data_IF_399305549233
#
_entry.id   IF_399305549233
#
_cell.length_a   1.000
_cell.length_b   1.000
_cell.length_c   1.000
_cell.angle_alpha   90.00
_cell.angle_beta   90.00
_cell.angle_gamma   90.00
#
_symmetry.space_group_name_H-M   'P 1'
#
loop_
_entity.id
_entity.type
_entity.pdbx_description
1 polymer ?
#
# COMPACT_ATOMS: atom_id res chain seq x y z
N UNK A 1 -17.90 51.40 24.39
CA UNK A 1 -19.08 50.46 23.70
C UNK A 1 -17.98 49.92 22.28
N UNK A 2 -17.34 51.42 21.65
CA UNK A 2 -16.77 50.93 20.30
C UNK A 2 -15.30 50.33 20.24
N UNK A 3 -14.74 50.23 21.45
CA UNK A 3 -13.15 49.42 21.70
C UNK A 3 -13.53 48.20 22.10
N UNK A 4 -15.05 47.55 22.92
CA UNK A 4 -15.17 46.45 23.24
C UNK A 4 -15.45 45.56 22.13
N UNK A 5 -16.34 46.48 21.36
CA UNK A 5 -16.16 45.88 19.62
C UNK A 5 -15.01 45.12 18.81
N UNK A 6 -13.80 46.35 19.00
CA UNK A 6 -13.00 45.99 17.92
C UNK A 6 -12.00 45.18 18.26
N UNK A 7 -11.82 44.65 19.93
CA UNK A 7 -11.35 43.69 20.58
C UNK A 7 -12.38 42.47 20.73
N UNK A 8 -13.32 42.27 20.39
CA UNK A 8 -14.06 40.95 19.83
C UNK A 8 -14.19 41.20 18.41
N UNK A 9 -13.88 41.77 17.61
CA UNK A 9 -13.79 41.59 15.85
C UNK A 9 -11.97 40.99 15.99
N UNK A 10 -11.02 42.04 16.82
CA UNK A 10 -9.82 41.24 17.12
C UNK A 10 -9.54 39.70 17.39
N UNK A 11 -10.35 39.46 18.07
CA UNK A 11 -10.23 38.13 19.19
C UNK A 11 -11.08 37.29 17.87
N UNK A 12 -12.06 37.34 16.60
CA UNK A 12 -12.89 36.99 16.19
C UNK A 12 -11.92 36.59 14.92
N UNK A 13 -11.14 37.39 14.24
CA UNK A 13 -10.25 37.32 13.42
C UNK A 13 -8.74 36.74 13.74
N UNK A 14 -8.48 36.47 15.15
CA UNK A 14 -7.22 36.04 15.31
C UNK A 14 -7.85 34.53 15.73
N UNK A 15 -9.19 34.05 15.52
CA UNK A 15 -9.44 32.55 15.79
C UNK A 15 -9.49 31.50 14.27
N UNK A 16 -9.14 32.27 13.30
CA UNK A 16 -8.47 31.13 11.80
C UNK A 16 -7.27 30.24 12.46
N UNK A 17 -7.58 29.60 13.35
CA UNK A 17 -5.93 28.78 13.59
C UNK A 17 -6.78 27.63 12.27
N UNK A 18 -5.76 27.65 11.27
CA UNK A 18 -5.48 26.54 10.62
C UNK A 18 -5.46 25.15 11.89
N UNK A 19 -5.84 24.35 12.52
CA UNK A 19 -5.49 23.55 13.57
C UNK A 19 -5.37 22.30 12.48
N UNK A 20 -4.02 21.70 12.30
CA UNK A 20 -3.95 20.14 12.50
C UNK A 20 -5.06 19.24 12.85
N UNK A 21 -5.58 18.42 11.95
CA UNK A 21 -6.79 18.27 12.60
C UNK A 21 -6.42 16.48 13.44
N UNK A 22 -7.37 16.30 14.32
CA UNK A 22 -7.28 15.58 15.05
C UNK A 22 -8.56 14.45 15.87
N UNK A 23 -8.20 13.21 14.48
CA UNK A 23 -9.39 11.62 15.34
C UNK A 23 -9.13 10.89 15.97
N UNK A 24 -9.71 10.20 16.75
CA UNK A 24 -9.67 9.15 17.27
C UNK A 24 -11.04 8.16 17.22
N UNK A 25 -10.56 6.82 16.41
CA UNK A 25 -11.17 6.06 15.90
C UNK A 25 -10.42 4.67 15.33
N UNK A 26 -11.16 3.83 14.70
CA UNK A 26 -10.39 2.58 14.59
C UNK A 26 -9.56 2.84 13.51
N UNK A 27 -8.33 2.50 12.76
CA UNK A 27 -7.63 3.00 11.57
C UNK A 27 -8.03 1.58 10.58
N UNK A 28 -8.35 0.33 11.31
CA UNK A 28 -9.08 -0.54 10.42
C UNK A 28 -10.50 -0.10 9.91
N UNK A 29 -11.54 0.81 10.40
CA UNK A 29 -12.64 0.72 10.17
C UNK A 29 -12.31 2.40 8.99
N UNK A 30 -11.45 3.50 9.62
CA UNK A 30 -11.06 4.25 8.64
C UNK A 30 -10.67 3.98 7.13
N UNK A 31 -10.01 3.27 6.89
CA UNK A 31 -9.67 2.48 5.96
C UNK A 31 -10.35 1.64 4.67
N UNK A 32 -11.58 0.60 5.70
CA UNK A 32 -12.22 -0.03 5.24
C UNK A 32 -13.71 -1.07 5.89
N UNK A 33 -13.82 0.19 6.55
CA UNK A 33 -15.21 0.00 7.35
C UNK A 33 -15.95 1.37 7.71
N UNK A 34 -16.83 1.52 9.01
CA UNK A 34 -17.44 2.51 9.45
C UNK A 34 -16.59 3.03 10.55
N UNK A 35 -16.55 4.39 10.51
CA UNK A 35 -15.40 5.33 11.14
C UNK A 35 -16.07 6.60 11.48
N UNK A 36 -17.47 6.52 12.25
CA UNK A 36 -18.09 8.18 12.19
C UNK A 36 -17.87 9.19 12.64
N UNK A 37 -16.72 9.25 13.16
CA UNK A 37 -16.00 10.23 14.35
C UNK A 37 -14.60 10.79 13.76
N UNK A 38 -14.50 10.47 11.77
CA UNK A 38 -13.32 11.02 10.98
C UNK A 38 -14.39 11.56 10.14
N UNK A 39 -13.94 12.81 9.22
CA UNK A 39 -14.01 13.63 7.79
C UNK A 39 -14.83 12.60 7.30
N UNK A 40 -14.18 11.48 7.34
CA UNK A 40 -15.17 10.49 6.04
C UNK A 40 -14.44 9.05 6.97
N UNK A 41 -14.78 7.83 5.72
CA UNK A 41 -14.42 6.65 6.76
C UNK A 41 -14.41 5.59 5.06
N UNK A 42 -14.17 4.63 5.31
CA UNK A 42 -14.02 3.61 4.20
C UNK A 42 -12.98 4.04 3.38
N UNK A 43 -11.99 4.46 3.46
CA UNK A 43 -10.77 5.06 2.43
C UNK A 43 -10.79 4.77 0.99
N UNK A 44 -10.61 3.29 0.87
CA UNK A 44 -10.46 2.30 0.16
C UNK A 44 -11.75 2.54 -0.81
N UNK A 45 -12.95 3.33 -0.54
CA UNK A 45 -14.19 3.23 -1.32
C UNK A 45 -13.88 4.44 -2.33
N UNK A 46 -13.22 5.08 -1.99
CA UNK A 46 -13.03 6.29 -2.97
C UNK A 46 -12.22 6.94 -3.58
N UNK A 47 -10.69 5.29 -3.87
CA UNK A 47 -9.92 5.56 -4.41
C UNK A 47 -10.53 5.33 -6.24
N UNK A 48 -9.66 6.33 -6.62
CA UNK A 48 -9.98 6.46 -8.26
C UNK A 48 -9.55 5.00 -8.99
N UNK A 49 -10.62 4.82 -9.95
CA UNK A 49 -11.31 3.74 -10.58
C UNK A 49 -11.15 4.29 -12.12
N UNK A 50 -10.43 2.70 -12.71
CA UNK A 50 -10.47 2.92 -14.08
C UNK A 50 -10.13 1.27 -15.22
N UNK A 51 -10.91 1.54 -16.72
CA UNK A 51 -10.64 0.49 -17.21
C UNK A 51 -9.92 1.33 -18.40
N UNK A 52 -8.39 0.41 -18.72
CA UNK A 52 -7.87 1.49 -19.78
C UNK A 52 -8.18 0.39 -20.88
N UNK A 53 -8.10 -0.95 -20.88
CA UNK A 53 -8.79 -1.75 -21.82
C UNK A 53 -9.77 -3.19 -21.60
N UNK A 54 -10.84 -2.90 -21.37
CA UNK A 54 -12.05 -4.03 -21.00
C UNK A 54 -11.16 -6.09 -20.98
N UNK A 55 -11.64 -6.28 -20.18
CA UNK A 55 -10.87 -7.49 -20.12
C UNK A 55 -9.38 -7.53 -20.07
N UNK A 56 -8.48 -6.57 -20.00
CA UNK A 56 -6.74 -6.68 -19.74
C UNK A 56 -6.59 -7.06 -18.17
N UNK A 57 -7.61 -6.61 -17.63
CA UNK A 57 -7.56 -6.79 -15.27
C UNK A 57 -8.51 -7.59 -15.93
N UNK A 58 -8.76 -8.73 -15.07
CA UNK A 58 -9.79 -9.24 -14.69
C UNK A 58 -10.17 -9.23 -13.32
N UNK A 59 -11.11 -8.49 -12.85
CA UNK A 59 -11.44 -8.03 -11.43
C UNK A 59 -12.38 -9.38 -11.24
N UNK A 60 -12.56 -9.04 -10.20
CA UNK A 60 -13.16 -10.31 -9.03
C UNK A 60 -15.01 -9.42 -9.30
N UNK A 61 -15.91 -10.60 -9.15
CA UNK A 61 -17.53 -9.85 -9.47
C UNK A 61 -17.76 -8.97 -8.23
N UNK A 62 -17.11 -8.65 -6.85
CA UNK A 62 -17.82 -7.99 -6.21
C UNK A 62 -16.48 -6.96 -5.85
N UNK A 63 -15.68 -6.23 -7.28
CA UNK A 63 -15.08 -5.45 -7.17
C UNK A 63 -15.09 -4.66 -8.85
N UNK A 64 -16.55 -4.28 -8.65
CA UNK A 64 -16.50 -3.63 -10.06
C UNK A 64 -16.22 -2.22 -10.42
N UNK A 65 -14.64 -2.47 -11.49
CA UNK A 65 -13.95 -1.10 -11.70
C UNK A 65 -14.89 -0.56 -13.08
N UNK A 66 -15.13 1.26 -12.58
CA UNK A 66 -16.21 1.65 -13.68
C UNK A 66 -15.17 2.89 -13.77
N UNK A 67 -14.70 3.55 -15.30
CA UNK A 67 -14.53 4.41 -15.87
C UNK A 67 -15.26 5.70 -15.38
N UNK A 68 -14.81 7.11 -14.56
CA UNK A 68 -15.24 7.98 -14.45
C UNK A 68 -15.87 8.16 -13.00
N UNK A 69 -15.42 7.44 -11.77
CA UNK A 69 -15.51 7.29 -10.14
C UNK A 69 -13.67 8.06 -9.68
N UNK A 70 -13.73 9.12 -9.78
CA UNK A 70 -12.32 9.31 -9.20
C UNK A 70 -11.84 10.19 -10.47
N UNK A 71 -10.24 10.22 -10.53
CA UNK A 71 -9.43 10.74 -11.53
C UNK A 71 -7.85 10.15 -10.55
N UNK A 72 -7.05 10.90 -11.65
CA UNK A 72 -5.98 11.08 -11.42
C UNK A 72 -4.79 12.17 -11.78
N UNK A 73 -4.34 13.18 -11.29
CA UNK A 73 -3.88 14.25 -11.58
C UNK A 73 -2.50 13.97 -11.57
N UNK A 74 -1.32 14.03 -12.90
CA UNK A 74 0.01 13.49 -13.47
C UNK A 74 0.55 14.98 -13.00
N UNK A 75 1.32 14.41 -11.93
CA UNK A 75 2.14 15.66 -11.34
C UNK A 75 2.88 16.17 -12.23
N UNK A 76 3.12 17.19 -12.21
CA UNK A 76 4.18 18.49 -12.56
C UNK A 76 5.37 18.29 -12.36
N UNK A 77 6.65 18.94 -12.22
CA UNK A 77 7.51 19.23 -11.85
C UNK A 77 7.73 20.14 -10.49
N UNK A 78 6.70 21.05 -10.46
CA UNK A 78 6.37 21.95 -9.71
C UNK A 78 5.47 21.42 -8.44
N UNK A 79 4.82 20.32 -8.77
CA UNK A 79 4.15 19.55 -7.87
C UNK A 79 4.99 18.42 -6.89
N UNK A 80 5.73 18.26 -7.70
CA UNK A 80 6.41 16.91 -6.86
C UNK A 80 7.70 17.62 -6.38
N UNK A 81 7.80 19.18 -6.31
CA UNK A 81 8.60 20.00 -5.70
C UNK A 81 8.36 20.23 -4.08
N UNK A 82 6.90 20.88 -4.36
CA UNK A 82 5.72 21.10 -3.07
C UNK A 82 5.41 20.23 -2.37
N UNK A 83 5.47 18.91 -3.14
CA UNK A 83 5.06 17.70 -1.98
C UNK A 83 6.15 17.06 -1.81
N UNK A 84 7.51 17.43 -2.09
CA UNK A 84 8.16 17.20 -1.46
C UNK A 84 8.60 18.00 0.00
N UNK A 85 8.78 19.17 -0.08
CA UNK A 85 8.68 19.97 0.61
C UNK A 85 7.56 19.59 2.17
N UNK A 86 6.44 19.47 1.67
CA UNK A 86 5.05 18.99 2.83
C UNK A 86 5.36 18.13 3.45
N UNK A 87 5.78 16.75 2.62
CA UNK A 87 6.91 15.79 3.21
C UNK A 87 8.18 16.16 4.71
N UNK A 88 9.08 16.81 4.21
CA UNK A 88 10.29 16.91 4.76
C UNK A 88 9.18 17.14 6.24
N UNK A 89 8.36 19.28 6.09
CA UNK A 89 7.59 19.27 7.03
C UNK A 89 6.96 18.05 8.14
N UNK A 90 6.30 17.45 7.79
CA UNK A 90 5.47 16.26 8.13
C UNK A 90 6.41 15.46 9.02
N UNK A 91 7.45 14.74 7.96
CA UNK A 91 8.88 13.92 9.38
C UNK A 91 9.09 14.76 10.19
N UNK A 92 9.18 16.10 10.00
CA UNK A 92 9.67 16.51 11.09
C UNK A 92 8.99 16.80 12.14
N UNK A 93 8.25 16.44 12.18
CA UNK A 93 6.83 16.77 13.10
C UNK A 93 6.00 17.99 12.91
N UNK A 94 6.42 18.93 11.98
CA UNK A 94 6.03 20.56 12.33
C UNK A 94 4.67 20.12 11.36
N UNK A 95 3.36 19.43 12.16
CA UNK A 95 2.27 19.53 10.66
C UNK A 95 1.36 20.51 10.97
N UNK A 96 1.70 21.69 11.14
CA UNK A 96 0.62 22.90 11.12
C UNK A 96 1.88 23.39 10.19
N UNK A 97 2.96 23.25 9.87
CA UNK A 97 3.27 23.84 8.69
C UNK A 97 3.42 22.84 7.44
N UNK A 98 3.42 21.51 7.37
CA UNK A 98 3.42 21.27 6.12
C UNK A 98 1.45 21.39 5.75
N UNK A 99 0.50 21.22 7.11
CA UNK A 99 -0.68 21.71 6.32
C UNK A 99 -0.93 23.17 5.77
N UNK A 100 0.22 24.27 6.50
CA UNK A 100 0.40 25.58 5.71
C UNK A 100 0.56 25.46 4.44
N UNK A 101 1.50 24.50 3.82
CA UNK A 101 1.91 24.44 3.05
C UNK A 101 1.37 23.63 1.94
N UNK A 102 0.27 22.59 2.45
CA UNK A 102 -0.48 21.66 1.63
C UNK A 102 -1.61 22.93 0.75
N UNK A 103 -2.66 23.80 1.92
CA UNK A 103 -3.03 25.00 1.91
C UNK A 103 -2.30 25.98 0.41
N UNK A 104 -1.41 25.90 0.48
CA UNK A 104 -0.66 26.75 -0.33
C UNK A 104 -0.60 26.44 -1.88
N UNK A 105 0.05 25.21 -1.58
CA UNK A 105 -0.29 24.60 -3.06
C UNK A 105 -1.59 23.96 -3.63
N UNK A 106 -2.80 24.76 -2.83
CA UNK A 106 -4.18 24.13 -3.14
C UNK A 106 -4.24 22.73 -3.26
N UNK A 107 -3.29 21.83 -2.52
CA UNK A 107 -3.60 20.44 -2.59
C UNK A 107 -4.81 19.72 -2.04
N UNK A 108 -5.60 19.05 -2.25
CA UNK A 108 -6.81 18.24 -1.90
C UNK A 108 -6.26 17.48 -0.56
N UNK A 109 -5.47 17.63 0.32
CA UNK A 109 -5.01 17.32 1.08
C UNK A 109 -5.20 17.63 2.52
N UNK A 110 -5.03 17.14 3.60
CA UNK A 110 -4.77 17.49 5.21
C UNK A 110 -3.82 16.05 5.82
N UNK A 111 -3.39 17.37 7.16
CA UNK A 111 -2.47 16.44 8.09
C UNK A 111 -3.61 16.05 8.74
N UNK A 112 -3.59 14.53 9.20
CA UNK A 112 -4.34 14.58 10.67
C UNK A 112 -3.48 13.62 11.06
N UNK A 113 -3.55 13.77 12.94
CA UNK A 113 -3.15 13.36 14.16
C UNK A 113 -4.20 11.98 14.26
N UNK A 114 -4.63 10.67 14.25
CA UNK A 114 -5.03 9.82 14.38
C UNK A 114 -4.37 9.45 15.51
N UNK A 115 -5.70 9.12 16.66
CA UNK A 115 -5.57 8.13 17.92
C UNK A 115 -6.02 6.76 17.30
N UNK A 116 -5.53 5.79 16.84
CA UNK A 116 -5.88 4.24 16.44
C UNK A 116 -6.43 3.80 18.19
N UNK A 117 -7.86 3.43 17.93
CA UNK A 117 -8.03 3.35 19.15
C UNK A 117 -7.80 1.29 19.22
N UNK A 118 -7.59 0.87 18.15
CA UNK A 118 -7.51 -0.83 18.07
C UNK A 118 -5.84 -0.82 18.48
N UNK A 119 -5.32 -0.30 18.24
CA UNK A 119 -3.41 -0.41 18.44
C UNK A 119 -3.12 0.27 19.99
N UNK A 120 -3.87 1.65 19.94
CA UNK A 120 -3.95 2.45 21.13
C UNK A 120 -2.16 3.08 20.39
N UNK A 121 -1.99 3.41 19.28
CA UNK A 121 -1.10 4.08 18.52
C UNK A 121 -1.56 5.36 18.16
N UNK A 122 -0.66 6.55 18.41
CA UNK A 122 -0.93 7.86 17.29
C UNK A 122 -0.16 7.60 16.25
N UNK A 123 -0.93 7.94 14.88
CA UNK A 123 -0.53 8.00 13.55
C UNK A 123 -0.31 9.44 13.02
N UNK A 124 0.74 9.70 12.03
CA UNK A 124 0.33 11.07 11.82
C UNK A 124 0.05 10.46 10.18
N UNK A 125 -0.76 10.89 9.65
CA UNK A 125 -1.67 11.33 8.07
C UNK A 125 -1.19 11.95 7.22
N UNK A 126 -1.17 12.16 5.94
CA UNK A 126 -1.06 12.54 4.88
C UNK A 126 -2.58 11.78 3.94
N UNK A 127 -3.94 12.48 3.89
CA UNK A 127 -5.15 11.57 2.89
C UNK A 127 -5.42 12.76 2.67
N UNK A 128 -5.73 12.38 1.21
CA UNK A 128 -6.98 13.11 0.57
C UNK A 128 -8.17 13.38 0.58
N UNK A 129 -8.56 14.79 0.47
CA UNK A 129 -10.22 14.81 0.75
C UNK A 129 -11.12 14.66 -0.14
N UNK A 130 -11.70 13.33 -0.39
CA UNK A 130 -12.99 13.09 -1.51
C UNK A 130 -13.81 14.07 -1.69
N UNK A 131 -14.53 13.94 -3.11
CA UNK A 131 -15.21 15.43 -4.08
C UNK A 131 -16.25 14.57 -4.41
N UNK A 132 -17.28 14.82 -3.55
CA UNK A 132 -18.37 14.38 -3.57
C UNK A 132 -19.99 15.04 -4.75
N UNK A 133 -18.57 15.29 -5.87
CA UNK A 133 -19.40 15.26 -6.79
C UNK A 133 -19.19 13.56 -8.01
N UNK A 134 -18.64 12.91 -7.42
CA UNK A 134 -17.98 11.85 -7.48
C UNK A 134 -19.04 10.36 -7.15
N UNK A 135 -19.91 9.72 -7.88
CA UNK A 135 -20.91 8.62 -7.52
C UNK A 135 -20.70 7.63 -8.31
N UNK A 136 -20.71 6.45 -7.40
CA UNK A 136 -20.70 5.21 -7.97
C UNK A 136 -21.94 3.60 -7.69
N UNK A 137 -22.48 3.40 -8.61
CA UNK A 137 -23.46 2.63 -7.72
C UNK A 137 -23.31 1.30 -8.08
N UNK A 138 -21.78 1.15 -8.29
CA UNK A 138 -20.90 -0.35 -8.71
C UNK A 138 -21.71 -1.15 -9.14
N UNK A 139 -22.59 -0.76 -10.35
CA UNK A 139 -23.56 -1.24 -11.08
C UNK A 139 -24.74 -2.43 -10.83
N UNK A 140 -25.07 -2.30 -9.35
CA UNK A 140 -25.56 -3.19 -8.70
C UNK A 140 -26.86 -2.59 -8.67
N UNK A 141 -28.23 -2.81 -8.25
CA UNK A 141 -29.61 -2.62 -7.73
C UNK A 141 -29.47 -2.69 -6.03
N UNK A 142 -28.72 -2.81 -5.80
CA UNK A 142 -28.14 -2.01 -3.99
C UNK A 142 -27.92 -0.96 -4.10
N UNK A 143 -28.20 -0.38 -2.89
CA UNK A 143 -28.08 1.51 -2.93
C UNK A 143 -27.26 1.25 -1.80
N UNK A 144 -27.14 0.27 -1.18
CA UNK A 144 -26.05 -0.21 0.22
C UNK A 144 -24.53 -0.02 -0.28
N UNK A 145 -24.57 -0.01 -1.26
CA UNK A 145 -22.83 -0.70 -1.75
C UNK A 145 -22.24 0.89 -2.61
N UNK A 146 -23.96 1.70 -2.40
CA UNK A 146 -23.64 3.20 -3.53
C UNK A 146 -22.62 4.11 -2.89
N UNK A 147 -21.64 4.48 -3.38
CA UNK A 147 -20.27 5.49 -2.84
C UNK A 147 -20.44 6.49 -3.33
N UNK A 148 -20.33 7.83 -2.19
CA UNK A 148 -20.34 9.14 -2.66
C UNK A 148 -18.86 9.69 -2.32
N UNK A 149 -18.18 10.46 -3.21
CA UNK A 149 -16.77 10.73 -3.20
C UNK A 149 -15.81 10.38 -3.68
N UNK A 150 -14.86 10.38 -4.53
CA UNK A 150 -13.77 9.58 -4.54
C UNK A 150 -12.77 10.87 -4.62
N UNK A 151 -11.57 10.74 -4.98
CA UNK A 151 -10.42 11.44 -5.04
C UNK A 151 -10.16 11.93 -6.33
N UNK A 152 -9.45 13.22 -6.39
CA UNK A 152 -9.08 13.99 -7.85
C UNK A 152 -7.82 13.64 -8.14
N UNK A 153 -7.16 13.79 -7.34
CA UNK A 153 -5.64 13.49 -7.16
C UNK A 153 -5.53 12.03 -7.37
N UNK A 154 -5.89 10.92 -6.99
CA UNK A 154 -5.49 9.73 -6.60
C UNK A 154 -4.14 9.82 -5.83
N UNK A 155 -3.38 10.60 -5.69
CA UNK A 155 -1.97 10.05 -5.25
C UNK A 155 -1.71 9.41 -4.24
N UNK A 156 -2.80 9.22 -2.90
CA UNK A 156 -2.83 8.27 -2.47
C UNK A 156 -2.87 8.43 -0.46
N UNK A 157 -2.56 7.59 0.21
CA UNK A 157 -2.59 7.44 1.78
C UNK A 157 -1.05 7.62 2.09
N UNK A 158 -0.44 8.49 3.28
CA UNK A 158 0.46 8.31 3.62
C UNK A 158 0.83 8.40 5.27
N UNK A 159 1.13 7.36 5.91
CA UNK A 159 0.79 6.89 7.32
C UNK A 159 2.45 6.97 7.47
N UNK A 160 2.34 7.54 8.71
CA UNK A 160 3.30 7.93 9.18
C UNK A 160 3.15 7.32 10.95
N UNK A 161 3.88 6.50 11.75
CA UNK A 161 4.09 6.44 13.07
C UNK A 161 5.50 6.85 13.61
N UNK A 162 5.25 7.94 14.35
CA UNK A 162 6.23 8.63 14.72
C UNK A 162 7.34 7.87 16.38
N UNK A 163 6.18 6.92 16.82
CA UNK A 163 6.90 6.32 17.99
C UNK A 163 7.55 4.66 17.36
N UNK A 164 7.34 4.78 16.29
CA UNK A 164 7.82 3.20 15.37
C UNK A 164 9.14 2.92 15.63
N UNK A 165 9.59 2.08 16.39
CA UNK A 165 10.90 1.77 16.94
C UNK A 165 11.52 0.77 15.59
N UNK A 166 10.78 0.16 14.38
CA UNK A 166 11.21 -0.84 13.53
C UNK A 166 11.45 0.15 11.71
N UNK A 167 12.27 0.04 10.99
CA UNK A 167 12.81 0.44 9.78
C UNK A 167 12.08 -0.16 8.79
N UNK A 168 10.87 -0.05 8.97
CA UNK A 168 9.77 -0.96 7.90
C UNK A 168 8.97 -0.21 7.07
N UNK A 169 8.80 -0.22 5.96
CA UNK A 169 8.00 0.21 5.01
C UNK A 169 7.14 -0.72 4.36
N UNK A 170 5.83 -0.09 4.53
CA UNK A 170 4.28 -0.99 3.60
C UNK A 170 4.60 -0.17 2.81
N UNK A 171 3.81 -0.90 1.26
CA UNK A 171 3.35 -0.14 0.03
C UNK A 171 2.26 -0.87 -0.40
N UNK A 172 1.42 -0.41 -0.55
CA UNK A 172 0.16 -0.90 -1.58
C UNK A 172 -0.33 -0.06 -2.71
N UNK A 173 0.92 -0.59 -4.02
CA UNK A 173 0.97 0.52 -5.27
C UNK A 173 0.10 0.34 -6.03
N UNK A 174 -1.08 -0.38 -5.68
CA UNK A 174 -2.02 -0.86 -7.34
C UNK A 174 -3.12 -1.02 -6.31
N UNK A 175 -3.98 -0.24 -5.78
CA UNK A 175 -5.33 -0.52 -5.39
C UNK A 175 -6.25 -0.44 -6.18
N UNK A 176 -7.43 -1.09 -5.66
CA UNK A 176 -8.57 -1.29 -6.86
C UNK A 176 -7.84 -3.04 -8.14
N UNK A 177 -6.79 -2.63 -8.48
CA UNK A 177 -6.32 -3.48 -9.77
C UNK A 177 -5.69 -4.61 -8.70
N UNK A 178 -5.33 -4.84 -7.48
CA UNK A 178 -5.14 -5.59 -6.54
C UNK A 178 -6.00 -5.41 -4.96
N UNK A 179 -7.11 -5.80 -5.39
CA UNK A 179 -8.56 -6.07 -4.49
C UNK A 179 -7.50 -5.60 -3.00
N UNK A 180 -7.57 -6.78 -2.33
CA UNK A 180 -7.29 -7.12 -1.39
C UNK A 180 -6.38 -6.57 -0.33
N UNK A 181 -5.51 -5.47 -1.31
CA UNK A 181 -3.73 -4.66 -0.56
C UNK A 181 -4.29 -4.15 0.30
N UNK A 182 -5.26 -3.18 0.31
CA UNK A 182 -5.41 -2.31 1.45
C UNK A 182 -5.56 -2.71 2.49
N UNK A 183 -6.46 -3.72 3.41
CA UNK A 183 -6.61 -4.27 4.41
C UNK A 183 -5.30 -5.38 4.94
N UNK A 184 -4.43 -5.79 3.93
CA UNK A 184 -3.67 -6.68 3.94
C UNK A 184 -2.37 -5.88 4.63
N UNK A 185 -2.26 -4.89 3.82
CA UNK A 185 -1.29 -3.51 4.01
C UNK A 185 -1.19 -2.75 5.87
N UNK A 186 -2.33 -2.59 5.59
CA UNK A 186 -2.75 -2.07 7.40
C UNK A 186 -1.84 -3.47 8.01
N UNK A 187 -2.87 -4.83 8.25
CA UNK A 187 -2.77 -5.83 8.51
C UNK A 187 -1.27 -5.46 8.78
N UNK A 188 0.15 -5.71 7.89
CA UNK A 188 1.15 -5.87 7.83
C UNK A 188 1.98 -4.60 8.38
N UNK A 189 1.07 -3.35 8.64
CA UNK A 189 1.82 -2.42 9.31
C UNK A 189 1.28 -2.07 10.67
N UNK A 190 0.30 -2.67 10.93
CA UNK A 190 0.20 -2.89 12.65
C UNK A 190 1.16 -4.39 13.27
N UNK A 191 1.01 -5.12 12.84
CA UNK A 191 1.71 -6.27 13.16
C UNK A 191 2.81 -6.70 13.00
N UNK A 192 3.71 -5.81 12.02
CA UNK A 192 5.38 -5.74 12.09
C UNK A 192 5.89 -4.33 12.39
N UNK A 193 5.05 -4.26 13.02
CA UNK A 193 5.07 -2.54 13.46
C UNK A 193 5.62 -1.12 12.69
N UNK A 194 5.60 -1.52 11.36
CA UNK A 194 6.26 -0.41 10.60
C UNK A 194 6.61 1.19 10.65
N UNK A 195 7.11 1.85 10.55
CA UNK A 195 6.82 3.10 10.67
C UNK A 195 6.37 3.72 9.53
N UNK A 196 6.17 3.83 8.62
CA UNK A 196 4.96 4.05 7.50
C UNK A 196 4.63 3.14 6.53
N UNK A 197 3.61 3.48 6.34
CA UNK A 197 2.54 2.58 5.13
C UNK A 197 2.21 3.82 4.17
N UNK A 198 2.37 3.04 2.77
CA UNK A 198 2.05 4.02 1.60
C UNK A 198 0.98 3.31 0.92
N UNK A 199 -0.19 3.90 0.14
CA UNK A 199 -1.24 3.13 -0.54
C UNK A 199 -1.45 4.19 -1.37
N UNK A 200 -1.63 3.46 -2.86
CA UNK A 200 -1.63 4.47 -3.81
C UNK A 200 -3.92 5.18 -3.69
N UNK A 201 -3.80 6.16 -3.93
CA UNK A 201 -5.13 6.82 -4.25
C UNK A 201 -5.71 6.32 -5.94
N UNK A 202 -5.15 5.39 -6.64
CA UNK A 202 -5.87 5.67 -7.79
C UNK A 202 -5.08 3.65 -7.75
N UNK A 203 -6.16 2.88 -8.76
CA UNK A 203 -6.12 1.95 -10.05
C UNK A 203 -4.65 2.68 -10.92
N UNK A 204 -4.04 1.31 -11.52
CA UNK A 204 -3.10 1.62 -12.83
C UNK A 204 -3.92 2.28 -14.13
N UNK A 205 -4.83 1.56 -14.08
CA UNK A 205 -5.91 2.02 -15.62
C UNK A 205 -6.62 3.35 -15.40
N UNK A 206 -6.39 4.37 -14.18
CA UNK A 206 -7.10 5.53 -14.44
C UNK A 206 -6.79 6.92 -15.47
N UNK A 207 -5.35 6.87 -15.78
CA UNK A 207 -4.66 7.23 -16.81
C UNK A 207 -3.37 6.88 -17.15
N UNK A 208 -3.31 6.48 -18.55
CA UNK A 208 -2.29 6.08 -19.32
C UNK A 208 -1.69 6.86 -20.50
N UNK A 209 -1.04 6.87 -21.15
CA UNK A 209 -0.44 7.42 -22.34
C UNK A 209 -1.42 7.90 -23.41
N UNK A 210 -2.68 6.49 -23.20
CA UNK A 210 -3.50 6.58 -25.04
C UNK A 210 -2.48 6.45 -26.24
N UNK A 211 -1.73 6.03 -26.16
CA UNK A 211 -0.74 5.17 -27.52
C UNK A 211 -0.96 4.07 -27.76
N UNK A 212 -1.70 3.02 -28.88
CA UNK A 212 -1.58 1.78 -28.89
C UNK A 212 -2.90 1.07 -27.99
N UNK A 213 -2.48 -0.09 -27.83
CA UNK A 213 -3.05 -0.44 -26.98
C UNK A 213 -2.47 -0.21 -25.52
N UNK A 214 -2.89 -0.79 -24.42
CA UNK A 214 -2.95 -1.06 -23.22
C UNK A 214 -1.92 -1.65 -22.75
N UNK A 215 -0.59 -1.15 -21.47
CA UNK A 215 0.26 -2.01 -21.05
C UNK A 215 0.24 -1.73 -19.93
N UNK A 216 0.65 -1.88 -18.70
CA UNK A 216 0.80 -1.29 -17.11
C UNK A 216 2.06 -0.70 -17.44
N UNK A 217 3.57 -0.71 -18.68
CA UNK A 217 4.78 -0.08 -18.40
C UNK A 217 4.13 1.68 -19.39
N UNK A 218 2.50 1.68 -19.74
CA UNK A 218 1.93 2.67 -20.06
C UNK A 218 0.96 3.53 -19.20
N UNK A 219 0.96 3.49 -17.96
CA UNK A 219 0.16 3.74 -17.24
C UNK A 219 0.75 5.20 -16.26
N UNK A 220 -0.10 6.03 -16.12
CA UNK A 220 1.13 7.39 -15.74
C UNK A 220 0.50 7.00 -14.45
N UNK A 221 -0.44 6.36 -13.64
CA UNK A 221 -0.82 6.42 -11.88
C UNK A 221 0.02 5.40 -11.57
N UNK A 222 0.86 4.35 -12.25
CA UNK A 222 1.30 3.53 -11.52
C UNK A 222 3.08 3.83 -11.24
N UNK A 223 3.08 3.72 -9.36
CA UNK A 223 3.74 4.43 -8.78
C UNK A 223 5.01 3.32 -9.11
N UNK A 224 5.06 1.72 -9.50
CA UNK A 224 6.16 1.26 -9.16
C UNK A 224 7.07 1.19 -10.56
N UNK A 225 6.03 1.85 -11.24
CA UNK A 225 6.65 2.01 -12.81
C UNK A 225 7.28 3.65 -13.40
N UNK A 226 6.49 4.45 -12.74
CA UNK A 226 7.24 5.98 -13.09
C UNK A 226 7.89 6.70 -12.07
N UNK A 227 9.13 7.27 -12.83
CA UNK A 227 9.93 7.63 -11.27
C UNK A 227 9.41 8.93 -10.89
N UNK A 228 8.20 9.98 -11.69
CA UNK A 228 7.79 10.90 -11.91
C UNK A 228 6.49 11.14 -11.04
N UNK A 229 6.40 10.61 -10.08
CA UNK A 229 5.10 9.78 -9.39
C UNK A 229 5.22 10.76 -7.70
N UNK A 230 4.48 10.90 -6.57
CA UNK A 230 4.33 11.72 -5.27
C UNK A 230 5.11 10.55 -4.48
N UNK A 231 4.24 8.92 -4.86
CA UNK A 231 4.01 8.20 -4.26
C UNK A 231 5.86 8.15 -4.15
N UNK A 232 6.58 8.16 -5.29
CA UNK A 232 7.76 7.58 -4.91
C UNK A 232 8.89 9.28 -4.37
N UNK A 233 8.33 10.62 -4.42
CA UNK A 233 8.81 11.27 -3.70
C UNK A 233 8.71 11.36 -1.79
N UNK A 234 7.48 10.67 -1.62
CA UNK A 234 7.38 10.18 -0.42
C UNK A 234 8.14 9.20 -0.14
N UNK A 235 8.19 8.01 -0.57
CA UNK A 235 9.01 6.79 -0.18
C UNK A 235 10.05 7.33 -0.17
N UNK A 236 10.78 8.10 -0.99
CA UNK A 236 12.31 8.18 -1.26
C UNK A 236 12.42 9.05 0.38
N UNK A 237 12.05 10.13 0.79
CA UNK A 237 11.78 10.88 1.47
C UNK A 237 11.53 9.54 3.07
N UNK A 238 10.87 8.85 3.31
CA UNK A 238 10.70 8.26 4.08
C UNK A 238 11.84 6.74 4.49
N UNK A 239 12.70 6.21 3.30
CA UNK A 239 13.98 6.09 3.34
C UNK A 239 14.76 6.55 3.95
N UNK A 240 14.92 7.85 3.61
CA UNK A 240 16.05 8.97 4.40
C UNK A 240 15.99 8.94 5.46
N UNK A 241 14.39 9.18 5.78
CA UNK A 241 14.41 9.35 7.60
C UNK A 241 14.61 8.26 8.17
N UNK A 242 14.44 7.18 7.36
CA UNK A 242 14.82 5.81 8.27
C UNK A 242 16.31 5.53 8.30
N UNK A 243 16.99 6.35 7.21
CA UNK A 243 18.32 5.72 7.32
C UNK A 243 19.23 6.87 7.78
N UNK A 244 18.34 7.89 8.22
CA UNK A 244 18.49 9.53 9.38
C UNK A 244 18.74 8.51 11.01
N UNK A 245 17.66 8.37 10.66
CA UNK A 245 17.20 7.51 12.37
C UNK A 245 17.92 6.51 12.92
N UNK A 246 17.67 5.30 11.87
CA UNK A 246 18.23 4.05 12.46
C UNK A 246 19.82 3.55 12.16
N UNK A 247 20.20 4.76 11.38
CA UNK A 247 21.76 4.11 10.87
C UNK A 247 21.70 3.11 9.71
N UNK A 248 20.80 2.80 9.58
CA UNK A 248 20.71 1.50 8.66
C UNK A 248 19.57 1.52 7.66
N UNK A 249 19.55 0.59 6.50
CA UNK A 249 18.55 0.64 4.95
C UNK A 249 16.93 0.38 5.98
N UNK A 250 16.08 0.80 5.21
CA UNK A 250 15.22 -0.11 5.89
C UNK A 250 14.66 -1.05 5.02
N UNK A 251 13.93 -2.18 5.61
CA UNK A 251 12.90 -3.08 5.71
C UNK A 251 11.98 -2.50 4.21
N UNK A 252 11.55 -2.58 3.09
CA UNK A 252 10.54 -2.32 2.23
C UNK A 252 9.88 -3.35 1.87
N UNK A 253 8.15 -3.63 2.26
CA UNK A 253 7.51 -4.67 1.88
C UNK A 253 6.69 -3.94 1.02
N UNK A 254 6.49 -4.94 0.21
CA UNK A 254 5.70 -4.08 -1.16
C UNK A 254 4.34 -5.11 -1.23
N UNK A 255 3.06 -5.18 -1.29
CA UNK A 255 2.02 -5.98 -1.12
C UNK A 255 0.74 -5.51 -2.42
N UNK A 256 1.08 -6.74 -3.42
CA UNK A 256 -0.13 -6.74 -4.29
C UNK A 256 -0.72 -7.77 -4.37
N UNK A 257 -2.21 -8.23 -4.90
CA UNK A 257 -2.46 -9.43 -5.08
C UNK A 257 -2.73 -9.95 -6.84
N UNK A 258 -3.46 -10.20 -7.53
CA UNK A 258 -3.63 -10.61 -8.83
C UNK A 258 -4.51 -11.13 -9.54
N UNK A 259 -4.95 -10.77 -10.48
CA UNK A 259 -6.20 -11.29 -11.51
C UNK A 259 -6.96 -12.25 -11.16
N UNK A 260 -8.43 -12.02 -10.99
CA UNK A 260 -9.24 -13.08 -10.46
C UNK A 260 -9.28 -14.20 -11.45
N UNK A 261 -9.78 -15.24 -11.50
CA UNK A 261 -9.87 -16.09 -12.31
C UNK A 261 -8.46 -17.30 -13.20
N UNK A 262 -8.76 -17.10 -14.30
CA UNK A 262 -7.82 -18.36 -14.86
C UNK A 262 -6.51 -17.51 -15.23
N UNK A 263 -5.87 -16.51 -15.20
CA UNK A 263 -4.82 -15.89 -15.85
C UNK A 263 -3.85 -16.59 -15.05
N UNK A 264 -3.51 -16.97 -13.83
CA UNK A 264 -2.64 -17.09 -12.90
C UNK A 264 -2.91 -18.79 -12.48
N UNK A 265 -3.88 -18.97 -13.14
CA UNK A 265 -3.93 -20.60 -12.63
C UNK A 265 -3.30 -21.97 -12.61
N UNK A 266 -3.23 -22.39 -11.45
CA UNK A 266 -2.04 -23.76 -11.32
C UNK A 266 -0.56 -22.71 -10.17
N UNK A 267 -0.60 -21.50 -10.05
CA UNK A 267 0.33 -20.43 -9.30
C UNK A 267 0.40 -21.05 -7.42
N UNK A 268 1.06 -20.86 -6.85
CA UNK A 268 0.65 -20.64 -5.81
C UNK A 268 -0.13 -19.49 -4.98
N UNK A 269 -1.34 -19.65 -4.08
CA UNK A 269 -1.98 -18.48 -3.18
C UNK A 269 -1.12 -17.24 -2.77
N UNK A 270 0.60 -17.55 -2.83
CA UNK A 270 1.76 -15.91 -2.15
C UNK A 270 2.60 -16.56 -3.02
N UNK A 271 2.56 -15.28 -3.74
CA UNK A 271 4.18 -15.99 -4.85
C UNK A 271 5.24 -14.81 -4.08
N UNK A 272 6.38 -14.92 -3.76
CA UNK A 272 7.41 -14.32 -2.81
C UNK A 272 8.15 -13.82 -3.44
N UNK A 273 8.90 -12.55 -3.70
CA UNK A 273 10.14 -12.57 -4.39
C UNK A 273 11.07 -11.39 -3.69
N UNK A 274 12.38 -11.37 -3.86
CA UNK A 274 12.82 -10.08 -3.58
C UNK A 274 13.39 -9.21 -4.59
N UNK A 275 12.17 -9.09 -5.53
CA UNK A 275 12.52 -8.93 -6.64
C UNK A 275 12.73 -9.36 -8.08
N UNK A 276 12.34 -8.98 -9.16
CA UNK A 276 12.53 -9.86 -10.46
C UNK A 276 13.91 -10.26 -10.91
N UNK A 277 15.10 -9.70 -9.65
CA UNK A 277 16.57 -9.90 -10.85
C UNK A 277 17.16 -10.77 -9.15
N UNK A 278 16.43 -11.08 -7.84
CA UNK A 278 16.60 -11.88 -7.12
C UNK A 278 16.14 -13.38 -7.25
N UNK A 279 16.94 -13.93 -8.03
CA UNK A 279 17.12 -15.74 -8.29
C UNK A 279 17.47 -16.41 -7.17
N UNK A 280 18.42 -15.61 -6.35
CA UNK A 280 18.58 -16.29 -4.87
C UNK A 280 18.20 -15.60 -3.78
N UNK A 281 17.70 -15.45 -3.00
CA UNK A 281 17.08 -14.43 -2.08
C UNK A 281 17.93 -14.38 -1.08
N UNK A 282 18.61 -13.90 -0.16
CA UNK A 282 18.90 -14.15 1.49
C UNK A 282 17.85 -13.90 2.15
N UNK A 283 18.18 -14.09 3.52
CA UNK A 283 17.11 -13.70 4.46
C UNK A 283 16.27 -12.17 4.02
N UNK A 284 15.20 -12.28 4.96
CA UNK A 284 14.71 -13.60 5.63
C UNK A 284 14.06 -14.26 4.73
N UNK A 285 14.33 -14.29 3.22
CA UNK A 285 12.91 -15.20 2.54
C UNK A 285 14.12 -16.44 2.65
N UNK A 286 15.33 -15.92 2.24
CA UNK A 286 16.09 -17.99 2.55
C UNK A 286 17.70 -17.65 3.53
N UNK A 287 17.68 -18.93 4.12
CA UNK A 287 18.99 -18.83 4.67
C UNK A 287 19.62 -19.90 4.02
N UNK A 288 20.53 -19.49 3.83
CA UNK A 288 21.83 -20.44 3.37
C UNK A 288 22.26 -21.20 4.44
N UNK A 289 22.50 -20.90 5.15
CA UNK A 289 23.16 -21.73 6.59
C UNK A 289 22.11 -23.01 6.99
N UNK A 290 23.27 -23.64 7.79
CA UNK A 290 21.77 -24.76 8.38
C UNK A 290 20.67 -24.53 9.79
N UNK A 291 21.06 -22.83 9.83
CA UNK A 291 20.12 -22.57 10.74
C UNK A 291 18.81 -22.35 11.12
N UNK A 292 18.36 -22.36 9.26
CA UNK A 292 17.08 -22.42 9.32
C UNK A 292 16.42 -20.68 9.73
N UNK A 293 16.94 -19.63 9.51
CA UNK A 293 16.41 -18.76 10.15
C UNK A 293 15.45 -17.63 9.15
N UNK A 294 14.78 -18.60 7.96
CA UNK A 294 14.32 -17.83 7.23
C UNK A 294 12.80 -18.12 7.27
N UNK A 295 11.51 -17.33 6.44
CA UNK A 295 10.38 -17.55 6.62
C UNK A 295 10.01 -18.74 6.15
N UNK A 296 10.38 -19.26 5.59
CA UNK A 296 9.58 -20.51 5.33
C UNK A 296 10.06 -21.67 6.41
N UNK A 297 11.15 -21.83 7.36
CA UNK A 297 11.83 -22.33 8.53
C UNK A 297 10.60 -21.95 9.82
N UNK A 298 10.01 -20.56 9.84
CA UNK A 298 9.38 -20.42 10.89
C UNK A 298 7.84 -20.18 10.91
N UNK A 299 7.40 -20.26 9.25
CA UNK A 299 6.22 -21.12 9.19
C UNK A 299 5.64 -22.69 9.69
N UNK A 300 4.01 -22.73 9.96
CA UNK A 300 4.00 -23.98 10.08
C UNK A 300 3.40 -24.61 8.54
N UNK A 301 3.63 -25.80 8.58
CA UNK A 301 3.69 -26.76 7.44
C UNK A 301 2.41 -27.00 7.16
N UNK A 302 1.30 -26.52 8.13
CA UNK A 302 0.27 -26.46 7.63
C UNK A 302 -0.43 -25.39 7.73
N UNK A 303 -0.82 -24.14 6.47
CA UNK A 303 -1.35 -23.02 6.54
C UNK A 303 -2.69 -23.00 6.88
N UNK A 304 -3.40 -23.75 6.53
CA UNK A 304 -4.87 -23.77 6.84
C UNK A 304 -5.22 -25.25 6.95
N UNK A 305 -5.98 -25.38 8.46
CA UNK A 305 -6.19 -26.75 8.66
C UNK A 305 -7.44 -27.11 8.20
N UNK A 306 -7.91 -28.75 8.04
CA UNK A 306 -9.11 -28.56 7.24
C UNK A 306 -10.39 -28.52 8.01
N UNK A 307 -11.02 -27.36 7.01
CA UNK A 307 -12.44 -27.22 7.51
C UNK A 307 -12.12 -25.77 8.03
N UNK A 308 -11.18 -25.12 8.21
CA UNK A 308 -11.03 -23.87 8.50
C UNK A 308 -12.05 -22.85 7.97
N UNK A 309 -11.77 -22.97 6.95
CA UNK A 309 -13.03 -21.72 5.96
C UNK A 309 -13.68 -22.67 5.15
N UNK A 310 -15.31 -22.80 5.37
CA UNK A 310 -15.60 -23.82 4.58
C UNK A 310 -15.25 -25.12 4.22
N UNK A 311 -15.92 -25.92 3.38
CA UNK A 311 -15.21 -27.51 3.36
C UNK A 311 -13.90 -27.38 2.48
N UNK A 312 -13.08 -28.29 3.28
CA UNK A 312 -12.02 -28.35 2.18
C UNK A 312 -10.83 -29.03 3.01
N UNK A 313 -9.68 -29.72 2.12
CA UNK A 313 -8.76 -30.39 2.61
C UNK A 313 -7.62 -29.33 3.70
N UNK A 314 -6.95 -30.24 4.18
CA UNK A 314 -5.67 -29.20 5.47
C UNK A 314 -5.15 -28.96 3.87
N UNK A 315 -4.35 -27.33 3.95
CA UNK A 315 -3.80 -26.87 2.69
C UNK A 315 -2.23 -26.57 3.23
N UNK A 316 -1.21 -27.35 3.00
CA UNK A 316 0.37 -27.56 3.02
C UNK A 316 0.89 -26.01 2.49
N UNK A 317 2.17 -25.87 2.87
CA UNK A 317 3.16 -24.71 2.50
C UNK A 317 3.80 -24.57 1.33
N UNK A 318 3.98 -26.07 0.87
CA UNK A 318 3.91 -26.07 -0.41
C UNK A 318 3.23 -25.70 -1.30
N UNK A 319 1.95 -26.10 -0.93
CA UNK A 319 1.08 -25.46 -1.94
C UNK A 319 0.49 -24.28 -2.00
N UNK A 320 0.31 -23.54 -0.70
CA UNK A 320 0.22 -21.96 -0.28
C UNK A 320 0.88 -21.46 -0.78
N UNK A 321 2.00 -21.36 -0.84
CA UNK A 321 3.21 -20.32 -0.78
C UNK A 321 4.18 -20.77 -2.02
N UNK A 322 4.84 -19.69 -2.88
CA UNK A 322 5.79 -19.80 -4.02
C UNK A 322 6.79 -19.11 -3.59
N UNK A 323 8.03 -19.36 -3.77
CA UNK A 323 9.10 -18.41 -3.70
C UNK A 323 10.07 -18.14 -4.99
N UNK A 324 10.39 -16.99 -5.31
CA UNK A 324 11.08 -16.64 -6.51
C UNK A 324 12.84 -17.63 -5.52
N UNK A 325 13.12 -18.60 -5.99
CA UNK A 325 14.17 -19.50 -6.47
C UNK A 325 14.67 -20.21 -7.36
N UNK A 326 15.49 -19.76 -8.07
CA UNK A 326 15.78 -20.47 -9.33
C UNK A 326 17.53 -21.01 -9.21
N UNK A 327 18.33 -20.48 -8.46
CA UNK A 327 19.76 -20.93 -8.59
C UNK A 327 20.39 -22.35 -7.53
N UNK A 328 19.24 -21.95 -6.89
CA UNK A 328 19.62 -23.67 -5.64
C UNK A 328 18.69 -23.83 -4.97
N UNK A 329 18.93 -24.92 -4.47
CA UNK A 329 17.78 -26.30 -3.51
C UNK A 329 17.03 -24.89 -2.44
N UNK A 330 15.82 -24.88 -2.81
CA UNK A 330 15.20 -24.54 -1.00
C UNK A 330 14.30 -25.12 -0.84
N UNK A 331 14.41 -25.43 0.99
CA UNK A 331 13.76 -26.59 1.37
C UNK A 331 13.25 -25.70 2.49
N UNK A 332 12.21 -26.62 3.44
CA UNK A 332 11.78 -26.33 4.70
C UNK A 332 12.32 -28.00 5.51
N UNK A 333 12.98 -27.41 6.52
CA UNK A 333 13.73 -28.38 7.63
C UNK A 333 13.39 -28.25 8.85
N UNK A 334 12.43 -29.08 9.92
CA UNK A 334 12.66 -29.08 10.87
C UNK A 334 12.95 -30.37 11.56
N UNK A 335 12.56 -30.68 12.89
CA UNK A 335 13.44 -31.93 13.76
C UNK A 335 12.26 -33.48 13.10
N UNK A 336 11.31 -33.38 12.35
CA UNK A 336 10.34 -34.35 11.95
C UNK A 336 9.83 -34.82 10.21
N UNK A 337 10.44 -33.28 9.87
CA UNK A 337 9.89 -33.35 8.07
C UNK A 337 11.41 -32.48 7.70
N UNK A 338 10.76 -32.88 6.29
CA UNK A 338 11.87 -32.35 5.37
C UNK A 338 11.06 -32.18 4.26
N UNK A 339 10.92 -31.07 3.30
CA UNK A 339 10.41 -30.93 1.53
C UNK A 339 10.79 -29.86 1.23
N UNK A 340 11.13 -30.04 -0.23
CA UNK A 340 10.99 -28.56 -1.40
C UNK A 340 9.85 -27.73 -1.00
N UNK A 341 10.70 -26.88 -1.34
CA UNK A 341 9.48 -25.65 -1.14
C UNK A 341 9.49 -25.25 -2.44
N UNK A 342 7.88 -24.94 -3.01
CA UNK A 342 7.73 -24.50 -4.23
C UNK A 342 8.21 -23.46 -4.75
N UNK A 343 8.84 -23.24 -5.62
CA UNK A 343 9.91 -22.22 -6.52
C UNK A 343 8.69 -21.86 -8.21
N UNK A 344 8.10 -22.27 -7.76
CA UNK A 344 7.03 -21.98 -9.23
C UNK A 344 6.11 -21.39 -9.59
N UNK A 345 6.67 -20.12 -10.06
CA UNK A 345 6.06 -18.49 -9.56
C UNK A 345 6.05 -17.76 -10.99
N UNK A 346 4.91 -16.95 -10.99
CA UNK A 346 5.30 -15.94 -12.32
C UNK A 346 5.28 -14.51 -12.10
N UNK A 347 5.02 -14.33 -10.44
CA UNK A 347 5.08 -12.99 -10.00
C UNK A 347 6.17 -12.69 -9.16
N UNK A 348 7.47 -12.29 -10.23
CA UNK A 348 8.66 -11.78 -9.55
C UNK A 348 8.26 -10.32 -9.00
N UNK A 349 7.56 -9.37 -9.29
CA UNK A 349 8.03 -8.10 -9.41
C UNK A 349 8.07 -7.57 -10.86
N UNK A 350 8.26 -6.33 -10.56
CA UNK A 350 8.56 -5.01 -12.21
C UNK A 350 10.09 -5.25 -12.06
N UNK A 351 10.43 -5.40 -13.38
CA UNK A 351 12.44 -5.34 -13.01
C UNK A 351 12.82 -3.93 -13.39
N UNK A 352 12.18 -3.14 -13.44
CA UNK A 352 12.72 -1.50 -12.99
C UNK A 352 11.37 -0.97 -12.15
N UNK A 353 10.77 -1.93 -11.21
CA UNK A 353 10.61 -1.06 -9.81
C UNK A 353 10.83 -0.14 -8.78
N UNK A 354 10.41 1.42 -9.27
CA UNK A 354 10.88 2.54 -8.66
C UNK A 354 11.54 1.96 -7.13
N UNK A 355 10.86 1.55 -6.11
CA UNK A 355 10.83 1.23 -4.69
C UNK A 355 12.39 0.36 -4.71
N UNK A 356 12.13 -0.73 -5.31
CA UNK A 356 13.37 -1.64 -5.25
C UNK A 356 14.74 -1.03 -5.47
N UNK A 357 14.67 0.10 -6.65
CA UNK A 357 15.74 0.79 -7.45
C UNK A 357 16.45 1.46 -5.98
N UNK A 358 15.54 2.14 -5.86
CA UNK A 358 15.90 3.65 -4.68
C UNK A 358 16.47 2.62 -2.91
N UNK A 359 15.83 1.38 -2.56
CA UNK A 359 15.74 0.74 -1.38
C UNK A 359 17.60 -0.03 -1.64
N UNK A 360 17.41 -0.32 -3.10
CA UNK A 360 19.03 -1.19 -3.65
C UNK A 360 19.82 -0.23 -3.52
N UNK A 361 19.81 1.06 -3.66
CA UNK A 361 20.63 2.20 -3.76
C UNK A 361 21.61 1.85 -3.11
N UNK A 362 23.27 2.21 -3.51
CA UNK A 362 24.16 2.38 -2.69
C UNK A 362 24.35 1.27 -2.40
N UNK A 363 23.96 0.14 -2.27
CA UNK A 363 24.26 -1.29 -1.68
C UNK A 363 25.40 -1.82 -2.09
N UNK A 364 25.96 -2.50 -1.68
CA UNK A 364 27.11 -3.94 -2.16
C UNK A 364 25.83 -5.02 -2.07
N UNK A 365 26.66 -6.12 -3.02
CA UNK A 365 25.60 -7.19 -3.23
C UNK A 365 26.24 -8.24 -2.79
N UNK A 366 27.00 -7.79 -1.77
CA UNK A 366 27.54 -8.99 -0.26
C UNK A 366 26.86 -9.18 0.70
N UNK A 367 25.46 -8.27 1.48
CA UNK A 367 24.94 -8.16 2.09
C UNK A 367 23.96 -9.16 2.08
N UNK A 368 23.48 -10.39 3.06
CA UNK A 368 22.96 -11.56 3.32
C UNK A 368 21.59 -11.22 3.56
N UNK A 369 20.88 -10.05 3.19
CA UNK A 369 19.72 -9.82 3.55
C UNK A 369 19.16 -8.65 2.18
N UNK A 370 18.03 -9.56 2.03
CA UNK A 370 16.98 -8.88 1.04
C UNK A 370 15.93 -7.59 2.04
N UNK A 371 16.35 -6.74 1.39
CA UNK A 371 15.75 -5.36 2.14
C UNK A 371 14.32 -5.03 1.50
N UNK A 372 14.13 -5.72 0.54
CA UNK A 372 12.58 -5.66 0.01
C UNK A 372 12.31 -6.93 -0.27
N UNK A 373 10.98 -7.07 -0.12
CA UNK A 373 9.89 -8.13 0.06
C UNK A 373 8.84 -7.96 -0.80
N UNK A 374 8.25 -8.15 -2.06
CA UNK A 374 7.47 -8.38 -3.30
C UNK A 374 6.61 -9.79 -2.66
N UNK A 375 5.38 -9.12 -2.53
CA UNK A 375 4.42 -10.52 -2.29
C UNK A 375 3.36 -9.84 -3.26
N UNK A 376 2.60 -10.81 -4.10
CA UNK A 376 1.44 -11.20 -4.96
C UNK A 376 0.50 -12.37 -4.23
N UNK A 377 -0.65 -11.80 -3.91
CA UNK A 377 -1.45 -13.17 -3.57
C UNK A 377 -2.75 -13.23 -4.71
N UNK A 378 -3.43 -13.99 -4.44
CA UNK A 378 -4.47 -14.82 -5.11
C UNK A 378 -6.14 -13.72 -4.48
N UNK A 379 -6.59 -12.97 -4.91
CA UNK A 379 -7.78 -12.34 -4.70
C UNK A 379 -8.72 -13.51 -4.29
N UNK A 380 -8.57 -14.11 -4.91
CA UNK A 380 -9.77 -16.09 -4.12
C UNK A 380 -8.64 -17.05 -4.12
N UNK A 381 -8.08 -17.38 -3.39
CA UNK A 381 -7.23 -18.65 -3.19
C UNK A 381 -7.85 -19.87 -3.52
N UNK A 382 -6.80 -19.87 -4.97
CA UNK A 382 -7.30 -21.67 -5.53
C UNK A 382 -7.59 -22.78 -4.87
N UNK A 383 -7.67 -23.01 -3.32
CA UNK A 383 -8.28 -23.99 -2.46
C UNK A 383 -9.81 -23.80 -2.64
N UNK A 384 -10.22 -22.47 -2.66
CA UNK A 384 -11.71 -22.66 -3.01
C UNK A 384 -12.55 -22.56 -4.17
N UNK A 385 -13.71 -23.11 -4.59
CA UNK A 385 -14.22 -22.59 -5.67
C UNK A 385 -14.53 -21.49 -5.92
N UNK A 386 -13.70 -21.48 -7.68
CA UNK A 386 -13.58 -19.79 -7.95
C UNK A 386 -15.28 -20.02 -9.08
N UNK A 387 -16.56 -20.48 -8.57
CA UNK A 387 -17.79 -20.24 -9.15
C UNK A 387 -18.50 -18.94 -8.96
#
# INVERSE_FOLDING_TARGET
MKKTYLVTIFFVLTTILFSVIEETESLKNFLYGNAPECGYDNWMSHIAEGVADPGYNLYAPWDVQSDGFGDYEVPTDEDLIGWGLIIDEFLLGNLDDAQSMIDTTSFPYEVVIFNDIDSDRTFYMLREIPNDSYFDDNQTTDTGDDEHGAFDYGWGLYIYYPEGGYPHIITAPHPNDDYITVPVAHKAFIDISSKFLLISGSGREVVWTNIGNYANNKSLCDPSRREDHVFNVSYKKFCDDIRSEFGRHEFSMQIHSYDWGSRHWGYPNVQISGGYHVGSPDLPIRDHSSLGLDIVNVLDPIVLPANSVGLHAPVDMDEFYGFHSNEYDFTYANEDTTFTINTNIDLWGYSSNRQIVYTQSGMSHYDNIERFLHLEMDELPNIYPQT
#
